data_IF_116691547768
#
_entry.id   IF_116691547768
#
_cell.length_a   1.000
_cell.length_b   1.000
_cell.length_c   1.000
_cell.angle_alpha   90.00
_cell.angle_beta   90.00
_cell.angle_gamma   90.00
#
_symmetry.space_group_name_H-M   'P 1'
#
loop_
_entity.id
_entity.type
_entity.pdbx_description
1 polymer ?
#
# COMPACT_ATOMS: atom_id res chain seq x y z
N UNK A 1 -3.68 -1.41 15.06
CA UNK A 1 -2.35 -0.75 14.43
C UNK A 1 -1.99 1.05 14.87
N UNK A 2 -1.58 1.55 15.37
CA UNK A 2 -1.01 2.97 15.57
C UNK A 2 -0.16 3.24 14.42
N UNK A 3 -0.91 4.03 13.51
CA UNK A 3 -0.46 4.81 12.72
C UNK A 3 0.34 6.79 13.01
N UNK A 4 1.35 6.64 13.70
CA UNK A 4 1.42 8.01 14.58
C UNK A 4 1.73 8.79 13.49
N UNK A 5 1.92 9.17 12.15
CA UNK A 5 2.50 9.44 11.09
C UNK A 5 0.94 9.95 9.91
N UNK A 6 -0.02 9.23 10.65
CA UNK A 6 -0.77 9.38 9.74
C UNK A 6 -1.39 10.78 9.00
N UNK A 7 -1.43 12.08 9.90
CA UNK A 7 -1.57 13.30 9.72
C UNK A 7 -0.70 13.87 8.68
N UNK A 8 0.53 13.24 8.83
CA UNK A 8 1.50 14.01 7.85
C UNK A 8 2.22 12.83 6.78
N UNK A 9 1.10 11.45 6.58
CA UNK A 9 1.73 10.63 5.38
C UNK A 9 2.04 11.25 4.25
N UNK A 10 0.94 11.77 3.72
CA UNK A 10 0.88 12.76 2.16
C UNK A 10 2.25 13.28 2.09
N UNK A 11 2.77 14.15 3.05
CA UNK A 11 4.15 15.26 3.35
C UNK A 11 4.99 13.75 2.81
N UNK A 12 4.63 12.62 3.12
CA UNK A 12 5.77 11.61 2.87
C UNK A 12 5.83 10.90 1.29
N UNK A 13 4.74 10.26 1.41
CA UNK A 13 3.97 8.89 0.15
C UNK A 13 4.45 9.69 -1.07
N UNK A 14 4.19 11.20 -1.37
CA UNK A 14 3.64 11.62 -2.96
C UNK A 14 4.56 11.28 -3.81
N UNK A 15 6.40 11.24 -3.25
CA UNK A 15 7.73 11.80 -4.28
C UNK A 15 7.26 9.74 -4.50
N UNK A 16 7.72 8.91 -3.70
CA UNK A 16 7.20 7.64 -3.85
C UNK A 16 6.07 7.08 -4.99
N UNK A 17 5.18 8.25 -4.79
CA UNK A 17 3.74 7.54 -6.27
C UNK A 17 3.99 8.04 -7.17
N UNK A 18 5.37 9.13 -7.39
CA UNK A 18 5.82 9.69 -8.73
C UNK A 18 6.54 8.59 -9.83
N UNK A 19 6.74 7.83 -8.72
CA UNK A 19 7.30 6.37 -9.55
C UNK A 19 6.24 4.98 -9.38
N UNK A 20 6.27 4.77 -8.30
CA UNK A 20 4.49 3.68 -7.92
C UNK A 20 3.40 3.97 -8.78
N UNK A 21 3.00 5.23 -9.22
CA UNK A 21 2.04 5.53 -9.91
C UNK A 21 1.81 5.43 -11.56
N UNK A 22 2.98 5.48 -12.06
CA UNK A 22 3.22 4.60 -13.17
C UNK A 22 3.43 3.25 -13.62
N UNK A 23 3.90 2.81 -12.63
CA UNK A 23 4.10 1.05 -12.43
C UNK A 23 2.42 0.59 -12.35
N UNK A 24 1.92 1.27 -11.27
CA UNK A 24 0.92 1.06 -11.09
C UNK A 24 -0.33 0.69 -12.28
N UNK A 25 -0.09 2.30 -12.67
CA UNK A 25 -0.67 2.26 -14.25
C UNK A 25 -0.87 1.45 -15.05
N UNK A 26 0.54 1.26 -15.65
CA UNK A 26 0.55 0.12 -16.64
C UNK A 26 0.21 -1.08 -15.73
N UNK A 27 0.66 -1.72 -14.89
CA UNK A 27 -0.17 -3.10 -14.40
C UNK A 27 -1.69 -3.36 -14.89
N UNK A 28 -2.46 -1.80 -14.47
CA UNK A 28 -3.66 -2.01 -14.70
C UNK A 28 -4.28 -2.16 -15.81
N UNK A 29 -3.31 -1.44 -16.83
CA UNK A 29 -3.60 -1.18 -18.38
C UNK A 29 -4.29 -2.52 -18.76
N UNK A 30 -4.20 -3.77 -18.96
CA UNK A 30 -4.86 -4.88 -19.75
C UNK A 30 -6.34 -5.23 -19.16
N UNK A 31 -6.81 -4.48 -17.97
CA UNK A 31 -7.82 -4.12 -17.53
C UNK A 31 -8.98 -3.43 -17.88
N UNK A 32 -8.34 -2.36 -18.45
CA UNK A 32 -9.06 -0.77 -19.19
C UNK A 32 -9.93 -1.07 -20.28
N UNK A 33 -11.06 -0.60 -19.48
CA UNK A 33 -12.38 -0.68 -19.96
C UNK A 33 -13.79 -1.74 -19.57
N UNK A 34 -13.17 -2.78 -18.55
CA UNK A 34 -13.47 -3.86 -18.11
C UNK A 34 -14.71 -3.25 -16.81
N UNK A 35 -15.81 -3.52 -17.11
CA UNK A 35 -16.78 -3.45 -16.15
C UNK A 35 -16.88 -4.23 -14.70
N UNK A 36 -17.88 -3.67 -13.59
CA UNK A 36 -17.47 -4.25 -12.59
C UNK A 36 -16.89 -3.73 -11.65
N UNK A 37 -16.26 -4.25 -10.39
CA UNK A 37 -15.57 -3.80 -8.89
C UNK A 37 -14.04 -4.00 -8.87
N UNK A 38 -13.30 -2.80 -8.91
CA UNK A 38 -12.57 -2.65 -8.63
C UNK A 38 -12.00 -2.40 -7.00
N UNK A 39 -11.50 -3.39 -6.01
CA UNK A 39 -11.19 -3.77 -4.83
C UNK A 39 -9.83 -2.64 -4.86
N UNK A 40 -9.50 -1.56 -3.77
CA UNK A 40 -8.44 -0.78 -3.05
C UNK A 40 -8.16 -1.59 -1.92
N UNK A 41 -7.35 -2.34 -1.23
CA UNK A 41 -6.83 -2.50 0.01
C UNK A 41 -6.06 -1.95 1.11
N UNK A 42 -6.25 -1.76 1.93
CA UNK A 42 -5.21 -0.41 2.59
C UNK A 42 -4.69 1.00 1.69
N UNK A 43 -5.85 1.63 1.45
CA UNK A 43 -6.17 2.85 0.43
C UNK A 43 -5.12 4.08 0.91
N UNK A 44 -4.95 4.01 2.05
CA UNK A 44 -4.17 4.75 3.03
C UNK A 44 -4.72 6.22 2.26
N UNK A 45 -4.28 6.93 2.26
CA UNK A 45 -4.61 8.60 1.87
C UNK A 45 -5.61 8.32 0.76
N UNK A 46 -5.47 7.59 -0.22
CA UNK A 46 -5.97 7.14 -1.65
C UNK A 46 -5.08 7.51 -2.97
N UNK A 47 -3.45 7.86 -3.01
CA UNK A 47 -2.79 7.60 -3.96
C UNK A 47 -2.81 6.49 -5.19
N UNK A 48 -2.84 5.00 -4.69
CA UNK A 48 -3.39 4.00 -5.09
C UNK A 48 -5.37 4.45 -5.59
N UNK A 49 -6.15 4.67 -5.06
CA UNK A 49 -7.31 4.62 -5.29
C UNK A 49 -7.62 5.54 -6.73
N UNK A 50 -6.59 7.01 -6.64
CA UNK A 50 -6.44 7.60 -7.93
C UNK A 50 -6.24 6.92 -9.17
N UNK A 51 -5.22 6.17 -8.76
CA UNK A 51 -4.69 5.63 -10.17
C UNK A 51 -5.64 4.59 -10.82
N UNK A 52 -6.37 3.84 -10.01
CA UNK A 52 -7.23 2.44 -10.10
C UNK A 52 -8.10 3.55 -10.82
N UNK A 53 -8.81 4.41 -10.03
CA UNK A 53 -9.99 5.34 -10.63
C UNK A 53 -10.24 5.70 -12.44
N UNK A 54 -8.67 6.20 -12.47
CA UNK A 54 -8.20 6.89 -13.50
C UNK A 54 -8.09 5.94 -14.64
N UNK A 55 -7.36 4.68 -14.60
CA UNK A 55 -6.79 3.60 -15.22
C UNK A 55 -8.05 2.81 -15.53
N UNK A 56 -9.06 2.39 -14.50
CA UNK A 56 -10.34 1.44 -14.59
C UNK A 56 -11.50 2.69 -14.80
N UNK A 57 -11.72 3.04 -15.39
CA UNK A 57 -13.24 4.27 -15.64
C UNK A 57 -14.37 3.59 -15.77
N UNK A 58 -14.67 2.31 -16.26
CA UNK A 58 -15.97 2.06 -16.54
C UNK A 58 -16.05 1.25 -15.01
N UNK A 59 -15.11 0.45 -14.57
CA UNK A 59 -15.34 -0.06 -13.08
C UNK A 59 -15.61 1.00 -11.68
N UNK A 60 -16.49 0.17 -11.33
CA UNK A 60 -16.63 0.64 -9.62
C UNK A 60 -15.61 0.85 -8.79
N UNK A 61 -15.44 1.55 -8.03
CA UNK A 61 -13.94 1.25 -7.15
C UNK A 61 -14.26 1.55 -5.67
N UNK A 62 -14.03 0.57 -4.94
CA UNK A 62 -14.37 0.00 -3.54
C UNK A 62 -13.28 0.34 -3.10
N UNK A 63 -12.62 1.16 -1.74
CA UNK A 63 -11.52 1.38 -1.24
C UNK A 63 -11.61 1.06 0.42
N UNK A 64 -11.00 0.43 0.80
CA UNK A 64 -10.51 -0.16 2.26
C UNK A 64 -9.74 0.55 3.00
N UNK A 65 -10.09 2.01 3.75
CA UNK A 65 -9.17 2.02 4.96
C UNK A 65 -9.04 1.91 6.16
N UNK A 66 -8.83 0.89 6.89
CA UNK A 66 -9.36 1.11 8.73
C UNK A 66 -8.82 2.21 10.07
N UNK A 67 -7.64 3.18 9.22
CA UNK A 67 -6.98 4.12 9.80
C UNK A 67 -8.34 5.53 10.07
N UNK A 68 -8.97 6.32 10.30
CA UNK A 68 -9.23 7.20 10.60
C UNK A 68 -9.17 8.57 9.49
N UNK A 69 -7.70 8.49 10.23
CA UNK A 69 -6.73 9.73 9.58
C UNK A 69 -6.55 9.88 8.20
N UNK A 70 -5.94 8.80 7.71
CA UNK A 70 -5.28 7.82 6.17
C UNK A 70 -6.85 8.20 5.48
N UNK A 71 -8.06 7.69 6.44
CA UNK A 71 -9.46 7.60 5.51
C UNK A 71 -9.82 8.83 5.56
N UNK A 72 -9.80 9.61 6.00
CA UNK A 72 -10.31 11.40 6.16
C UNK A 72 -9.39 11.59 4.87
N UNK A 73 -8.08 11.33 4.56
CA UNK A 73 -7.43 12.19 3.28
C UNK A 73 -7.98 11.23 2.37
N UNK A 74 -8.14 9.97 2.30
CA UNK A 74 -9.00 9.51 1.18
C UNK A 74 -10.19 10.12 0.71
N UNK A 75 -10.76 10.16 1.60
CA UNK A 75 -12.48 11.02 1.26
C UNK A 75 -12.14 12.27 0.88
N UNK A 76 -11.07 13.59 1.33
CA UNK A 76 -10.86 14.49 1.08
C UNK A 76 -10.82 14.67 -1.23
N UNK A 77 -9.59 13.33 -1.14
CA UNK A 77 -9.20 12.89 -2.36
C UNK A 77 -9.75 13.03 -3.18
N UNK A 78 -10.87 11.69 -2.99
CA UNK A 78 -12.18 11.74 -3.27
C UNK A 78 -13.05 12.46 -4.42
N UNK A 79 -13.34 13.67 -3.05
CA UNK A 79 -14.47 14.22 -3.33
C UNK A 79 -13.08 15.59 -4.11
N UNK A 80 -12.05 15.86 -3.97
CA UNK A 80 -11.25 16.69 -4.85
C UNK A 80 -11.07 16.08 -6.08
N UNK A 81 -11.12 14.80 -6.39
CA UNK A 81 -10.92 14.48 -8.10
C UNK A 81 -11.77 14.10 -8.42
N UNK A 82 -13.48 14.78 -7.86
CA UNK A 82 -14.60 14.19 -8.69
C UNK A 82 -15.08 12.70 -8.52
N UNK A 83 -15.04 11.97 -7.83
CA UNK A 83 -15.05 10.15 -7.82
C UNK A 83 -15.95 10.15 -6.68
N UNK A 84 -16.97 11.05 -6.54
CA UNK A 84 -17.73 10.81 -5.15
C UNK A 84 -18.79 9.80 -5.91
N UNK A 85 -19.19 9.59 -6.98
CA UNK A 85 -20.32 8.56 -7.65
C UNK A 85 -19.34 7.43 -8.22
N UNK A 86 -18.18 7.04 -7.70
CA UNK A 86 -17.39 5.87 -8.66
C UNK A 86 -17.06 5.15 -7.67
N UNK A 87 -16.43 5.99 -5.69
CA UNK A 87 -15.49 5.16 -5.12
C UNK A 87 -16.67 5.77 -4.16
N UNK A 88 -16.29 3.84 -3.46
CA UNK A 88 -17.00 3.98 -2.25
C UNK A 88 -16.05 3.20 -0.78
N UNK A 89 -16.20 4.29 -0.05
CA UNK A 89 -14.86 4.44 1.06
C UNK A 89 -15.24 3.27 2.19
N UNK A 90 -14.91 2.20 2.75
CA UNK A 90 -15.46 1.27 3.69
C UNK A 90 -13.70 1.37 5.11
N UNK A 91 -14.51 1.37 5.94
CA UNK A 91 -13.71 1.35 7.37
C UNK A 91 -13.07 0.05 7.98
N UNK A 92 -12.96 -0.63 7.17
CA UNK A 92 -12.86 -1.96 7.80
C UNK A 92 -11.52 -2.84 7.29
N UNK A 93 -11.07 -3.80 7.79
CA UNK A 93 -9.91 -4.62 7.49
C UNK A 93 -9.88 -5.57 6.00
N UNK A 94 -8.97 -5.68 5.10
CA UNK A 94 -9.23 -6.27 3.95
C UNK A 94 -9.64 -7.42 3.92
N UNK A 95 -9.96 -8.33 4.79
CA UNK A 95 -11.00 -9.65 4.84
C UNK A 95 -12.58 -9.62 5.36
N UNK A 96 -12.50 -8.47 6.05
CA UNK A 96 -14.27 -7.97 6.31
C UNK A 96 -14.95 -7.74 5.09
N UNK A 97 -13.83 -6.67 4.62
CA UNK A 97 -14.45 -6.46 2.62
C UNK A 97 -14.89 -7.56 1.48
N UNK A 98 -13.64 -8.25 1.78
CA UNK A 98 -13.70 -9.99 0.71
C UNK A 98 -14.86 -10.20 0.74
N UNK A 99 -15.19 -10.56 2.23
CA UNK A 99 -15.93 -11.58 2.55
C UNK A 99 -18.04 -11.15 2.38
N UNK A 100 -18.04 -9.76 2.80
CA UNK A 100 -19.16 -9.37 2.50
C UNK A 100 -19.02 -8.97 0.74
N UNK A 101 -18.28 -9.22 0.04
CA UNK A 101 -18.72 -8.86 -1.48
C UNK A 101 -19.72 -10.25 -2.08
N UNK A 102 -20.64 -9.83 -2.80
CA UNK A 102 -21.46 -10.81 -3.64
C UNK A 102 -21.10 -10.52 -4.79
N UNK A 103 -20.47 -9.92 -5.26
CA UNK A 103 -20.42 -9.25 -6.93
C UNK A 103 -19.15 -9.55 -7.39
N UNK A 104 -18.67 -10.07 -8.66
CA UNK A 104 -17.28 -10.51 -9.25
C UNK A 104 -16.54 -8.91 -8.87
N UNK A 105 -15.31 -9.18 -8.13
CA UNK A 105 -13.86 -8.21 -8.75
C UNK A 105 -13.37 -8.66 -9.72
N UNK A 106 -13.37 -7.42 -10.41
CA UNK A 106 -12.98 -7.37 -11.34
C UNK A 106 -11.17 -6.96 -11.43
N UNK A 107 -10.93 -6.00 -10.49
CA UNK A 107 -9.45 -6.05 -9.81
C UNK A 107 -9.33 -5.64 -8.57
N UNK A 108 -8.33 -5.94 -7.79
CA UNK A 108 -8.44 -5.75 -6.14
C UNK A 108 -6.70 -4.86 -6.72
N UNK A 109 -6.45 -4.41 -5.76
CA UNK A 109 -4.61 -3.54 -5.00
C UNK A 109 -4.63 -4.09 -3.93
N UNK A 110 -3.19 -4.27 -3.43
CA UNK A 110 -3.11 -4.21 -2.23
C UNK A 110 -1.50 -3.41 -2.14
N UNK A 111 -1.63 -2.23 -2.13
CA UNK A 111 0.41 -1.71 -2.29
C UNK A 111 0.13 -1.28 -0.90
N UNK A 112 1.79 -1.72 -0.46
CA UNK A 112 2.54 -1.59 1.12
C UNK A 112 1.32 -2.08 2.19
N UNK A 113 0.40 -2.72 2.17
CA UNK A 113 -0.05 -2.98 2.86
C UNK A 113 0.00 -4.66 3.24
N UNK A 114 0.17 -5.67 2.67
CA UNK A 114 0.08 -6.81 2.76
C UNK A 114 0.89 -7.93 3.42
N UNK A 115 2.03 -6.98 4.65
CA UNK A 115 2.70 -7.56 5.77
C UNK A 115 2.19 -7.09 6.88
N UNK A 116 1.00 -6.44 7.03
CA UNK A 116 0.22 -6.41 8.14
C UNK A 116 -0.93 -7.57 8.53
N UNK A 117 -0.61 -8.37 7.40
CA UNK A 117 -2.34 -9.68 7.49
C UNK A 117 -1.95 -10.93 7.27
N UNK A 118 -0.84 -11.16 8.11
CA UNK A 118 -0.01 -12.40 8.68
C UNK A 118 -0.84 -13.86 8.69
N UNK A 119 -0.32 -15.11 8.42
CA UNK A 119 0.85 -15.17 7.69
C UNK A 119 1.32 -16.02 6.68
N UNK A 120 1.64 -15.66 5.52
CA UNK A 120 2.14 -16.22 4.22
C UNK A 120 3.47 -16.55 4.55
N UNK A 121 4.08 -17.74 4.53
CA UNK A 121 5.07 -18.60 4.80
C UNK A 121 6.10 -17.25 4.98
N UNK A 122 6.46 -17.55 6.18
CA UNK A 122 8.11 -16.84 6.43
C UNK A 122 9.29 -17.36 6.19
N UNK A 123 9.44 -16.64 5.04
CA UNK A 123 11.00 -16.88 4.76
C UNK A 123 11.56 -16.16 5.18
N UNK A 124 12.08 -16.04 6.86
CA UNK A 124 13.09 -15.00 7.29
C UNK A 124 14.36 -14.74 6.28
N UNK A 125 14.51 -13.55 5.73
CA UNK A 125 15.43 -13.03 5.22
C UNK A 125 16.33 -12.47 6.32
N UNK A 126 17.89 -13.11 6.25
CA UNK A 126 19.08 -12.50 7.01
C UNK A 126 19.40 -10.81 6.33
N UNK A 127 18.41 -10.12 7.07
CA UNK A 127 18.82 -8.74 7.40
C UNK A 127 20.04 -8.52 8.00
N UNK A 128 20.80 -8.24 7.63
CA UNK A 128 22.19 -7.71 8.33
C UNK A 128 21.52 -6.34 9.10
N UNK A 129 21.62 -6.21 9.84
CA UNK A 129 20.97 -5.24 10.97
C UNK A 129 21.44 -3.71 10.27
N UNK A 130 21.20 -2.80 9.33
CA UNK A 130 21.20 -2.20 8.44
C UNK A 130 21.01 -0.85 9.34
N UNK A 131 22.05 -0.29 8.75
CA UNK A 131 22.04 1.38 9.46
C UNK A 131 20.70 2.55 9.17
N UNK A 132 20.31 3.03 9.63
CA UNK A 132 18.88 4.10 9.61
C UNK A 132 19.05 4.86 7.94
N UNK A 133 18.46 4.37 7.26
CA UNK A 133 18.27 4.77 6.32
C UNK A 133 17.28 6.07 6.11
N UNK A 134 17.59 7.20 5.61
CA UNK A 134 16.51 8.41 5.58
C UNK A 134 15.77 7.68 4.09
N UNK A 135 14.93 7.41 4.07
CA UNK A 135 13.79 6.97 2.84
C UNK A 135 12.59 8.61 2.37
N UNK A 136 12.96 9.56 3.33
CA UNK A 136 12.02 10.50 2.66
C UNK A 136 12.48 12.26 3.51
N UNK A 137 12.63 12.85 2.77
CA UNK A 137 13.41 14.31 3.04
C UNK A 137 12.03 15.43 2.20
N UNK A 138 11.28 15.68 2.57
CA UNK A 138 10.59 16.98 1.57
C UNK A 138 10.14 18.30 2.35
N UNK A 139 10.28 19.68 1.58
CA UNK A 139 10.21 20.81 2.12
C UNK A 139 8.41 21.30 2.03
N UNK A 140 7.93 21.33 3.12
CA UNK A 140 6.37 22.00 2.92
C UNK A 140 6.34 23.53 3.92
N UNK A 141 5.90 24.54 2.81
CA UNK A 141 6.31 26.06 3.16
C UNK A 141 7.76 26.14 3.80
N UNK A 142 7.50 26.28 5.31
CA UNK A 142 8.87 26.49 6.33
C UNK A 142 9.91 25.68 6.43
N UNK A 143 8.66 24.26 6.88
CA UNK A 143 9.23 22.91 7.56
C UNK A 143 9.76 21.99 6.42
N UNK A 144 10.71 21.26 7.03
CA UNK A 144 10.87 19.79 6.43
C UNK A 144 10.75 18.74 7.10
N UNK A 145 10.32 17.87 6.60
CA UNK A 145 9.57 16.08 7.26
C UNK A 145 10.74 15.57 6.42
N UNK A 146 11.42 14.97 7.68
CA UNK A 146 12.32 13.75 7.09
C UNK A 146 11.88 12.24 7.76
N UNK A 147 11.89 11.23 6.75
CA UNK A 147 11.32 9.84 7.49
C UNK A 147 12.39 9.20 7.28
N UNK A 148 12.87 8.56 8.48
CA UNK A 148 13.54 7.22 8.86
C UNK A 148 13.29 5.78 8.64
N UNK A 149 13.99 4.56 8.23
CA UNK A 149 13.65 3.91 8.51
C UNK A 149 15.00 3.06 8.69
N UNK A 150 14.78 2.15 9.42
CA UNK A 150 16.05 0.37 10.30
C UNK A 150 15.03 -0.69 10.29
N UNK A 151 15.69 -1.77 9.81
CA UNK A 151 15.04 -2.93 10.08
C UNK A 151 15.70 -3.87 10.92
N UNK A 152 15.04 -4.29 11.83
CA UNK A 152 15.41 -5.03 13.44
C UNK A 152 15.13 -6.54 12.72
N UNK A 153 15.54 -7.24 13.32
CA UNK A 153 15.33 -9.24 13.16
C UNK A 153 15.06 -8.99 14.90
N UNK A 154 13.19 -8.96 14.95
CA UNK A 154 13.24 -9.88 16.34
C UNK A 154 13.99 -11.01 16.64
N UNK A 155 13.77 -11.68 18.00
CA UNK A 155 14.65 -12.96 18.39
C UNK A 155 13.67 -14.22 17.70
N UNK A 156 12.15 -14.25 17.67
CA UNK A 156 11.67 -14.82 16.40
C UNK A 156 12.11 -14.97 15.13
N UNK A 157 12.84 -13.95 14.49
CA UNK A 157 12.95 -14.07 13.10
C UNK A 157 11.98 -13.09 12.00
N UNK A 158 11.62 -12.50 12.59
CA UNK A 158 10.71 -11.78 12.19
C UNK A 158 11.00 -10.43 11.88
N UNK A 159 10.91 -9.65 10.82
CA UNK A 159 11.34 -7.89 10.30
C UNK A 159 10.70 -7.51 11.59
N UNK A 160 11.33 -6.30 11.98
CA UNK A 160 10.41 -5.08 12.57
C UNK A 160 10.93 -3.92 11.96
N UNK A 161 10.50 -2.76 10.96
CA UNK A 161 11.24 -1.81 11.04
C UNK A 161 10.76 -0.48 12.48
N UNK A 162 11.31 0.31 12.84
CA UNK A 162 11.59 0.99 13.20
C UNK A 162 11.62 2.39 12.49
N UNK A 163 10.44 2.97 12.40
CA UNK A 163 10.51 4.11 11.94
C UNK A 163 10.16 5.26 13.07
N UNK A 164 10.95 6.40 11.85
CA UNK A 164 11.38 7.80 12.46
C UNK A 164 10.50 8.74 11.91
N UNK A 165 9.78 9.83 12.02
CA UNK A 165 9.31 10.75 11.23
C UNK A 165 9.66 12.36 12.27
N UNK A 166 10.14 13.41 11.49
CA UNK A 166 10.61 14.42 12.08
C UNK A 166 10.52 15.82 11.41
N UNK A 167 9.52 16.63 12.21
CA UNK A 167 9.69 17.73 11.45
C UNK A 167 10.25 18.94 12.28
N UNK A 168 11.20 19.74 11.35
CA UNK A 168 12.24 20.85 11.60
C UNK A 168 12.05 22.14 10.96
N UNK A 169 11.74 22.98 11.73
CA UNK A 169 11.86 24.69 10.91
C UNK A 169 13.13 25.38 11.85
N UNK A 170 13.99 26.07 10.51
CA UNK A 170 15.27 26.52 10.46
C UNK A 170 16.25 25.54 11.00
N UNK A 171 16.00 24.56 10.99
CA UNK A 171 16.92 23.55 11.99
C UNK A 171 16.66 23.08 12.71
N UNK A 172 15.89 23.62 13.81
CA UNK A 172 15.75 23.07 15.10
C UNK A 172 13.91 22.06 14.71
N UNK A 173 14.29 21.16 15.88
CA UNK A 173 12.97 19.80 15.70
C UNK A 173 12.20 20.45 16.04
N UNK A 174 10.97 20.50 15.72
CA UNK A 174 9.16 20.83 16.52
C UNK A 174 8.49 19.89 16.25
N UNK A 175 8.76 18.75 15.64
CA UNK A 175 8.19 17.25 16.33
C UNK A 175 9.10 15.92 15.60
N UNK A 176 8.66 15.01 16.21
CA UNK A 176 9.21 13.55 16.43
C UNK A 176 8.11 12.54 16.55
N UNK A 177 8.05 11.95 16.10
CA UNK A 177 7.28 10.24 16.31
C UNK A 177 7.80 9.48 15.75
N UNK A 178 7.98 8.16 16.11
CA UNK A 178 8.36 6.51 16.35
C UNK A 178 7.13 5.44 16.41
N UNK A 179 7.66 4.90 15.42
CA UNK A 179 6.99 3.27 15.58
C UNK A 179 7.80 2.26 15.29
N UNK A 180 7.43 1.26 15.82
CA UNK A 180 7.31 -0.14 15.54
C UNK A 180 6.62 -1.02 15.05
N UNK A 181 7.08 -1.36 13.61
CA UNK A 181 6.17 -2.04 12.77
C UNK A 181 6.57 -3.78 12.37
N UNK A 182 5.79 -4.81 12.82
CA UNK A 182 6.37 -5.99 12.37
C UNK A 182 6.04 -6.14 11.74
N UNK A 183 6.57 -6.80 10.42
CA UNK A 183 6.32 -7.33 8.99
C UNK A 183 6.39 -8.08 8.51
N UNK A 184 5.63 -9.05 7.99
CA UNK A 184 5.28 -10.53 7.67
C UNK A 184 6.29 -10.37 6.02
N UNK A 185 7.25 -10.90 5.45
CA UNK A 185 7.20 -11.40 4.04
C UNK A 185 6.56 -12.23 3.37
N UNK A 186 6.12 -11.35 2.47
CA UNK A 186 4.82 -12.85 1.42
C UNK A 186 5.95 -12.73 0.19
N UNK A 187 6.07 -14.33 0.15
CA UNK A 187 6.29 -14.54 -1.56
C UNK A 187 5.94 -14.82 -2.22
N UNK A 188 5.76 -14.54 -3.59
CA UNK A 188 4.98 -15.14 -4.57
C UNK A 188 4.28 -16.58 -4.57
N UNK A 189 5.14 -17.79 -4.00
CA UNK A 189 4.64 -18.74 -3.79
C UNK A 189 3.99 -18.94 -2.98
N UNK A 190 4.41 -18.39 -1.84
CA UNK A 190 3.63 -18.57 -0.66
C UNK A 190 2.62 -17.93 -0.78
N UNK A 191 1.89 -16.95 -1.20
CA UNK A 191 1.07 -15.87 -1.42
C UNK A 191 -0.09 -16.91 -3.04
N UNK A 192 0.88 -17.28 -3.33
CA UNK A 192 0.02 -18.15 -4.95
C UNK A 192 -0.37 -19.72 -3.87
N UNK A 193 0.21 -20.44 -3.31
CA UNK A 193 -0.23 -21.40 -2.36
C UNK A 193 -1.58 -21.38 -1.38
N UNK A 194 -1.53 -19.76 -0.78
CA UNK A 194 -2.81 -19.47 -0.66
C UNK A 194 -4.06 -18.75 -1.02
N UNK A 195 -3.69 -18.13 -1.83
CA UNK A 195 -4.46 -17.75 -3.03
C UNK A 195 -5.39 -18.75 -4.25
N UNK A 196 -4.77 -19.88 -4.54
CA UNK A 196 -5.17 -20.49 -5.26
C UNK A 196 -6.53 -21.83 -5.18
N UNK A 197 -6.78 -21.88 -3.84
CA UNK A 197 -7.65 -22.66 -3.67
C UNK A 197 -9.17 -21.66 -3.46
N UNK A 198 -8.86 -20.42 -3.91
CA UNK A 198 -9.95 -19.22 -3.82
C UNK A 198 -9.86 -18.89 -5.59
N UNK A 199 -9.17 -19.99 -6.51
CA UNK A 199 -9.13 -19.91 -7.73
C UNK A 199 -7.96 -18.64 -8.48
N UNK A 200 -7.30 -18.09 -7.75
CA UNK A 200 -6.30 -17.46 -8.28
C UNK A 200 -5.11 -17.86 -8.10
N UNK A 201 -4.63 -17.17 -9.06
CA UNK A 201 -3.04 -17.65 -9.51
C UNK A 201 -2.03 -16.35 -9.44
N UNK A 202 -0.50 -16.39 -9.53
CA UNK A 202 -0.24 -15.04 -8.88
C UNK A 202 1.28 -15.01 -10.05
N UNK A 203 1.09 -14.04 -10.62
CA UNK A 203 2.46 -13.58 -11.45
C UNK A 203 3.38 -12.52 -10.81
N UNK A 204 4.44 -12.14 -11.45
CA UNK A 204 5.47 -11.02 -11.04
C UNK A 204 4.71 -9.90 -12.28
N UNK A 205 4.74 -8.53 -12.36
CA UNK A 205 4.56 -7.50 -13.10
C UNK A 205 5.76 -6.80 -12.44
N UNK A 206 7.28 -6.53 -12.84
CA UNK A 206 8.05 -5.76 -11.83
C UNK A 206 8.32 -5.85 -10.51
N UNK A 207 8.58 -4.92 -10.17
CA UNK A 207 8.13 -5.49 -8.59
C UNK A 207 6.82 -5.38 -8.18
N UNK A 208 5.80 -5.83 -8.61
CA UNK A 208 4.72 -6.10 -8.13
C UNK A 208 4.00 -7.78 -8.13
N UNK A 209 3.29 -8.03 -7.52
CA UNK A 209 2.61 -8.93 -7.22
C UNK A 209 1.29 -9.04 -7.63
N UNK A 210 1.10 -9.28 -9.27
CA UNK A 210 -0.42 -9.30 -9.91
C UNK A 210 -1.05 -10.77 -9.34
N UNK A 211 -2.12 -11.00 -8.96
CA UNK A 211 -3.09 -11.66 -9.28
C UNK A 211 -4.79 -12.23 -9.50
N UNK A 212 -5.01 -12.95 -10.20
CA UNK A 212 -5.86 -13.06 -11.15
C UNK A 212 -6.24 -14.09 -11.15
N UNK A 213 -7.53 -14.38 -12.02
CA UNK A 213 -8.42 -15.58 -12.07
C UNK A 213 -8.39 -16.20 -12.89
N UNK A 214 -8.39 -17.53 -13.32
CA UNK A 214 -8.23 -18.36 -14.77
C UNK A 214 -9.97 -18.11 -15.28
N UNK A 215 -10.37 -17.61 -16.40
CA UNK A 215 -11.36 -17.51 -17.09
C UNK A 215 -12.06 -15.65 -16.56
N UNK A 216 -12.00 -14.97 -15.77
CA UNK A 216 -12.38 -14.20 -15.63
C UNK A 216 -11.11 -13.10 -15.05
N UNK A 217 -10.57 -11.99 -15.39
CA UNK A 217 -9.66 -11.35 -15.02
C UNK A 217 -9.55 -10.67 -13.90
N UNK A 218 -8.47 -10.87 -13.03
CA UNK A 218 -8.78 -10.22 -11.43
C UNK A 218 -7.22 -9.90 -11.37
N UNK A 219 -6.76 -8.52 -11.07
CA UNK A 219 -5.59 -8.21 -10.87
C UNK A 219 -4.81 -7.70 -9.43
N UNK A 220 -3.93 -8.07 -8.96
CA UNK A 220 -3.44 -7.90 -7.18
C UNK A 220 -2.47 -7.11 -7.61
N UNK A 221 -1.94 -5.93 -6.82
CA UNK A 221 -0.35 -5.40 -6.77
C UNK A 221 0.04 -5.38 -5.66
N UNK A 222 0.88 -5.64 -5.04
CA UNK A 222 1.98 -5.32 -4.22
C UNK A 222 3.03 -5.26 -4.55
N UNK A 223 4.10 -4.33 -3.80
CA UNK A 223 5.69 -4.57 -4.03
C UNK A 223 5.95 -5.81 -3.47
N UNK A 224 7.20 -6.18 -4.49
CA UNK A 224 8.09 -7.70 -4.18
C UNK A 224 9.25 -7.78 -3.17
N UNK A 225 9.57 -6.83 -2.84
CA UNK A 225 10.64 -6.36 -1.67
C UNK A 225 9.95 -4.65 -1.17
N UNK A 226 11.20 -4.93 0.31
CA UNK A 226 10.63 -3.80 1.27
C UNK A 226 10.83 -2.59 0.94
N UNK A 227 10.68 -0.99 1.34
CA UNK A 227 10.42 0.33 0.97
C UNK A 227 11.43 0.42 -0.21
N UNK A 228 11.47 1.15 -1.35
CA UNK A 228 12.36 0.95 -2.46
C UNK A 228 13.54 1.24 -2.63
N UNK A 229 14.53 0.52 -2.11
CA UNK A 229 15.92 0.67 -2.06
C UNK A 229 16.35 1.97 -2.61
N UNK A 230 16.80 3.02 -2.20
CA UNK A 230 16.80 4.47 -2.68
C UNK A 230 18.13 4.33 -3.10
N UNK A 231 18.82 2.89 -3.93
CA UNK A 231 19.62 3.00 -4.85
C UNK A 231 19.50 1.98 -6.48
N UNK A 232 18.64 2.15 -6.36
CA UNK A 232 17.50 1.71 -7.77
C UNK A 232 16.36 2.17 -8.31
#
# INVERSE_FOLDING_TARGET
>A
MSYPQADIYDAFATDDWTTMGPVLAAALEPWRGTTGVALDLGAGTGLSTAVVAEQLPAAEVLSCEPNPTLRASLITRVVERGLIDRVSVYPFAAADVISALDEPITVMTALNMIGHVAPVAAHAPTVADPEPVTFVERRIGRRTYTGECQAEVDRDGKVVWRKAWRVREGGELVDERTARIPWSRVDQASLGATLSPLGLAVELAGDLLLVTRAGETRAYVTPTEGPLDPTR
#
